data_IF_475764475482
#
_entry.id   IF_475764475482
#
_cell.length_a   1.000
_cell.length_b   1.000
_cell.length_c   1.000
_cell.angle_alpha   90.00
_cell.angle_beta   90.00
_cell.angle_gamma   90.00
#
_symmetry.space_group_name_H-M   'P 1'
#
loop_
_entity.id
_entity.type
_entity.pdbx_description
1 polymer ?
#
# COMPACT_ATOMS: atom_id res chain seq x y z
N UNK A 1 1.98 9.41 2.72
CA UNK A 1 3.04 9.27 3.28
C UNK A 1 2.30 8.86 4.49
N UNK A 2 3.02 8.07 5.19
CA UNK A 2 2.78 7.68 6.78
C UNK A 2 2.79 8.98 7.51
N UNK A 3 2.07 9.33 8.80
CA UNK A 3 2.41 10.75 9.74
C UNK A 3 3.50 10.60 10.35
N UNK A 4 3.84 9.31 10.62
CA UNK A 4 5.01 9.03 11.05
C UNK A 4 6.44 10.48 10.65
N UNK A 5 5.88 10.18 9.21
CA UNK A 5 7.70 10.75 8.61
C UNK A 5 7.01 12.40 7.67
N UNK A 6 5.79 12.78 8.45
CA UNK A 6 5.44 13.98 8.16
C UNK A 6 4.16 13.97 6.91
N UNK A 7 3.44 13.09 6.60
CA UNK A 7 2.36 12.66 5.86
C UNK A 7 0.88 13.41 6.60
N UNK A 8 0.96 14.49 5.70
CA UNK A 8 -0.99 15.52 6.18
C UNK A 8 -1.90 15.05 5.47
N UNK A 9 -1.94 14.38 4.33
CA UNK A 9 -3.33 14.06 3.57
C UNK A 9 -3.21 12.62 3.88
N UNK A 10 -4.97 12.68 4.74
CA UNK A 10 -5.09 11.12 4.86
C UNK A 10 -6.49 10.78 3.75
N UNK A 11 -5.92 9.79 3.13
CA UNK A 11 -7.30 9.36 2.16
C UNK A 11 -7.91 8.02 2.70
N UNK A 12 -9.46 7.43 2.76
CA UNK A 12 -9.88 6.21 2.63
C UNK A 12 -9.41 5.55 1.71
N UNK A 13 -8.95 4.39 2.41
CA UNK A 13 -8.37 3.32 1.61
C UNK A 13 -9.14 1.97 2.16
N UNK A 14 -9.41 0.87 1.16
CA UNK A 14 -9.80 -0.21 1.23
C UNK A 14 -9.08 -1.01 2.41
N UNK A 15 -9.72 -1.68 3.19
CA UNK A 15 -9.14 -2.28 4.49
C UNK A 15 -8.26 -3.33 3.96
N UNK A 16 -8.49 -3.76 2.82
CA UNK A 16 -7.59 -4.64 2.34
C UNK A 16 -6.44 -3.78 1.59
N UNK A 17 -6.30 -3.31 0.83
CA UNK A 17 -5.15 -2.07 0.34
C UNK A 17 -4.62 -1.61 1.41
N UNK A 18 -5.56 -0.76 2.30
CA UNK A 18 -4.79 -0.57 3.63
C UNK A 18 -3.60 -1.92 4.39
N UNK A 19 -4.22 -3.11 4.29
CA UNK A 19 -3.12 -3.58 5.20
C UNK A 19 -2.38 -4.15 4.40
N UNK A 20 -2.55 -4.55 2.63
CA UNK A 20 -1.33 -5.12 1.94
C UNK A 20 -0.19 -3.90 1.99
N UNK A 21 -0.44 -2.66 2.19
CA UNK A 21 0.53 -1.53 2.24
C UNK A 21 1.34 -1.56 3.40
N UNK A 22 0.57 -1.94 4.29
CA UNK A 22 1.49 -1.88 5.66
C UNK A 22 2.66 -3.67 5.82
N UNK A 23 1.89 -4.75 4.77
CA UNK A 23 2.28 -6.08 4.82
C UNK A 23 3.49 -5.92 3.92
N UNK A 24 3.45 -5.17 2.88
CA UNK A 24 4.47 -4.95 1.67
C UNK A 24 5.71 -4.25 2.29
N UNK A 25 5.08 -2.72 2.75
CA UNK A 25 6.12 -1.46 2.94
C UNK A 25 6.55 -1.10 4.42
N UNK A 26 7.17 -1.20 4.69
CA UNK A 26 7.36 -0.65 5.81
C UNK A 26 7.77 1.31 6.01
N UNK A 27 7.38 1.85 6.95
CA UNK A 27 7.65 3.06 7.30
C UNK A 27 8.96 3.94 6.43
N UNK A 28 9.98 3.29 6.48
CA UNK A 28 10.72 3.89 5.85
C UNK A 28 11.41 3.84 4.12
N UNK A 29 10.43 2.35 3.79
CA UNK A 29 10.53 2.36 2.27
C UNK A 29 9.54 3.66 1.75
N UNK A 30 8.80 3.15 2.24
CA UNK A 30 7.59 4.78 1.81
C UNK A 30 7.97 6.07 2.00
N UNK A 31 8.64 6.22 3.26
CA UNK A 31 9.61 7.67 2.54
C UNK A 31 10.96 7.78 1.72
N UNK A 32 11.21 6.29 1.31
CA UNK A 32 12.14 6.79 0.59
C UNK A 32 11.72 6.47 -0.74
N UNK A 33 10.90 5.74 -1.02
CA UNK A 33 9.87 5.95 -2.36
C UNK A 33 9.29 7.11 -2.93
N UNK A 34 8.83 7.99 -1.95
CA UNK A 34 8.89 9.45 -1.95
C UNK A 34 10.00 10.42 -2.35
N UNK A 35 10.74 10.62 -1.40
CA UNK A 35 11.70 10.90 -1.89
C UNK A 35 12.36 10.82 -3.43
N UNK A 36 12.60 9.95 -3.71
CA UNK A 36 12.78 9.39 -5.19
C UNK A 36 11.64 9.26 -6.07
N UNK A 37 10.51 9.83 -6.10
CA UNK A 37 9.63 10.15 -6.88
C UNK A 37 8.80 8.94 -7.36
N UNK A 38 9.35 7.97 -6.83
CA UNK A 38 8.58 6.79 -7.18
C UNK A 38 7.48 6.12 -7.09
N UNK A 39 6.39 5.87 -8.62
CA UNK A 39 5.09 5.79 -7.74
C UNK A 39 5.38 4.10 -6.81
N UNK A 40 4.33 4.34 -5.93
CA UNK A 40 4.31 2.50 -5.00
C UNK A 40 3.97 1.69 -6.31
N UNK A 41 3.39 1.99 -7.16
CA UNK A 41 2.84 1.27 -8.13
C UNK A 41 3.87 0.35 -8.97
N UNK A 42 4.75 1.40 -8.84
CA UNK A 42 6.22 0.15 -9.26
C UNK A 42 6.90 -0.66 -8.58
N UNK A 43 6.81 -0.90 -6.94
CA UNK A 43 6.97 -1.89 -6.30
C UNK A 43 6.80 -2.90 -6.60
N UNK A 44 7.49 -4.68 -6.86
CA UNK A 44 7.05 -5.55 -7.90
C UNK A 44 6.18 -6.12 -6.71
N UNK A 45 5.77 -6.01 -5.36
CA UNK A 45 4.83 -6.70 -4.48
C UNK A 45 3.54 -6.57 -4.54
N UNK A 46 3.72 -4.31 -4.85
CA UNK A 46 2.06 -3.63 -4.67
C UNK A 46 1.86 -4.05 -6.47
N UNK A 47 2.42 -3.81 -7.30
CA UNK A 47 2.09 -4.20 -9.05
C UNK A 47 1.71 -5.48 -8.75
N UNK A 48 1.93 -6.83 -8.62
CA UNK A 48 1.19 -7.70 -8.21
C UNK A 48 -0.24 -7.67 -7.56
N UNK A 49 -0.21 -7.14 -6.45
CA UNK A 49 -1.40 -7.04 -5.91
C UNK A 49 -2.51 -6.04 -6.72
N UNK A 50 -2.24 -4.95 -6.87
CA UNK A 50 -2.78 -4.22 -7.96
C UNK A 50 -3.57 -4.98 -9.48
N UNK A 51 -2.46 -6.09 -9.78
CA UNK A 51 -3.17 -6.85 -11.23
C UNK A 51 -4.06 -7.42 -10.63
N UNK A 52 -3.92 -7.61 -9.23
CA UNK A 52 -4.98 -9.18 -8.65
C UNK A 52 -5.97 -8.43 -7.93
N UNK A 53 -5.87 -7.05 -8.02
CA UNK A 53 -7.38 -6.56 -6.90
C UNK A 53 -8.25 -6.13 -8.00
N UNK A 54 -7.63 -5.80 -9.04
CA UNK A 54 -8.14 -4.51 -10.08
C UNK A 54 -9.50 -4.92 -10.69
N UNK A 55 -9.84 -6.03 -10.61
CA UNK A 55 -10.98 -6.96 -11.31
C UNK A 55 -11.97 -7.81 -10.18
N UNK A 56 -11.66 -6.55 -9.13
CA UNK A 56 -12.73 -7.33 -7.81
C UNK A 56 -13.91 -6.43 -7.38
N UNK A 57 -14.99 -6.64 -6.81
CA UNK A 57 -15.34 -5.71 -6.75
C UNK A 57 -15.38 -5.00 -5.13
N UNK A 58 -15.74 -3.34 -5.02
CA UNK A 58 -15.61 -2.98 -4.31
C UNK A 58 -15.60 -3.40 -2.41
N UNK A 59 -16.47 -4.16 -2.07
CA UNK A 59 -16.65 -4.81 -1.06
C UNK A 59 -15.98 -6.30 -0.93
N UNK A 60 -14.83 -6.23 -1.94
CA UNK A 60 -14.45 -7.03 -1.51
C UNK A 60 -13.11 -7.42 -0.78
N UNK A 61 -13.35 -8.41 0.48
CA UNK A 61 -12.65 -9.01 1.65
C UNK A 61 -12.01 -10.13 1.48
N UNK A 62 -10.49 -10.24 1.49
CA UNK A 62 -9.69 -11.35 1.29
C UNK A 62 -8.36 -11.23 2.61
N UNK A 63 -8.16 -12.79 2.98
CA UNK A 63 -7.32 -12.19 4.23
C UNK A 63 -5.71 -11.78 3.56
N UNK A 64 -5.13 -10.69 3.87
CA UNK A 64 -3.73 -10.32 3.96
C UNK A 64 -2.76 -10.78 4.82
N UNK A 65 -2.02 -11.87 4.57
CA UNK A 65 -0.93 -12.31 5.11
C UNK A 65 0.00 -11.03 5.30
N UNK A 66 0.02 -10.72 7.00
CA UNK A 66 0.50 -9.91 7.36
C UNK A 66 2.26 -10.58 6.93
N UNK A 67 3.25 -10.28 6.91
CA UNK A 67 5.09 -10.21 7.15
C UNK A 67 4.51 -9.49 8.59
N UNK A 68 5.04 -10.75 9.45
CA UNK A 68 5.62 -10.02 10.76
C UNK A 68 7.13 -10.26 11.01
#
# INVERSE_FOLDING_TARGET
MPKSRGGRIVVPVHPICHRTLHAALSNAELARLEREGTPLAQTPQIERFLRWIADKPPDFHAPTRSAR
#
